data_IF_056979878981
#
_entry.id   IF_056979878981
#
_cell.length_a   1.000
_cell.length_b   1.000
_cell.length_c   1.000
_cell.angle_alpha   90.00
_cell.angle_beta   90.00
_cell.angle_gamma   90.00
#
_symmetry.space_group_name_H-M   'P 1'
#
loop_
_entity.id
_entity.type
_entity.pdbx_description
1 polymer ?
#
# COMPACT_ATOMS: atom_id res chain seq x y z
N UNK A 1 -15.33 6.93 16.87
CA UNK A 1 -14.44 6.25 17.06
C UNK A 1 -13.11 7.55 16.79
N UNK A 2 -12.09 7.25 17.40
CA UNK A 2 -11.12 8.02 17.47
C UNK A 2 -10.03 7.49 16.41
N UNK A 3 -9.98 7.91 15.02
CA UNK A 3 -9.00 7.36 13.93
C UNK A 3 -7.57 7.85 13.83
N UNK A 4 -6.50 7.55 13.88
CA UNK A 4 -5.00 7.79 13.66
C UNK A 4 -4.73 7.31 11.94
N UNK A 5 -4.66 8.01 10.74
CA UNK A 5 -4.16 7.91 9.57
C UNK A 5 -2.20 7.87 9.65
N UNK A 6 -1.19 7.27 9.32
CA UNK A 6 -0.09 8.18 9.59
C UNK A 6 0.22 7.70 7.64
N UNK A 7 1.16 8.52 7.68
CA UNK A 7 1.54 8.56 5.89
C UNK A 7 0.38 9.57 5.33
N UNK A 8 0.17 10.42 6.29
CA UNK A 8 -1.29 11.65 5.31
C UNK A 8 -0.65 11.89 4.41
N UNK A 9 0.82 12.56 3.69
CA UNK A 9 1.40 12.73 2.38
C UNK A 9 1.63 12.18 1.15
N UNK A 10 1.81 10.35 1.93
CA UNK A 10 1.44 9.39 0.89
C UNK A 10 0.26 9.30 -0.26
N UNK A 11 0.32 8.61 -1.25
CA UNK A 11 -0.70 8.08 -1.84
C UNK A 11 -2.05 7.79 -1.62
N UNK A 12 -2.15 6.52 -0.43
CA UNK A 12 -3.29 6.04 0.53
C UNK A 12 -3.73 7.12 1.49
N UNK A 13 -2.72 7.74 1.99
CA UNK A 13 -2.82 8.95 3.09
C UNK A 13 -3.93 9.90 3.09
N UNK A 14 -3.32 10.39 1.47
CA UNK A 14 -4.26 11.83 0.31
C UNK A 14 -5.65 10.83 0.11
N UNK A 15 -5.74 9.33 -0.78
CA UNK A 15 -6.84 8.74 -0.89
C UNK A 15 -7.86 9.09 0.36
N UNK A 16 -7.45 8.27 1.13
CA UNK A 16 -9.04 8.00 2.47
C UNK A 16 -9.14 9.38 2.83
N UNK A 17 -8.24 10.48 2.68
CA UNK A 17 -8.50 11.74 3.63
C UNK A 17 -9.04 12.45 2.43
N UNK A 18 -9.65 12.41 1.32
CA UNK A 18 -10.06 12.96 0.41
C UNK A 18 -11.98 12.24 0.08
N UNK A 19 -11.61 11.18 0.31
CA UNK A 19 -13.00 10.13 0.76
C UNK A 19 -13.77 10.57 2.01
N UNK A 20 -13.17 10.87 3.13
CA UNK A 20 -13.53 11.24 4.43
C UNK A 20 -14.24 12.08 4.36
N UNK A 21 -13.32 13.42 3.69
CA UNK A 21 -13.68 15.12 3.77
C UNK A 21 -15.19 14.53 2.59
N UNK A 22 -15.14 13.67 1.71
CA UNK A 22 -16.15 14.19 0.69
C UNK A 22 -17.83 13.39 1.41
N UNK A 23 -17.31 12.54 2.42
CA UNK A 23 -18.93 12.46 3.24
C UNK A 23 -19.01 12.97 4.67
N UNK A 24 -18.60 14.21 4.58
CA UNK A 24 -18.70 15.03 5.56
C UNK A 24 -19.39 16.10 5.38
N UNK A 25 -20.44 15.98 4.44
CA UNK A 25 -21.24 16.91 4.73
C UNK A 25 -22.56 17.50 5.18
N UNK A 26 -21.76 18.03 6.18
CA UNK A 26 -23.00 18.82 7.17
C UNK A 26 -23.55 18.18 8.17
N UNK A 27 -23.10 16.44 8.69
CA UNK A 27 -23.53 16.13 9.88
C UNK A 27 -21.91 15.54 10.34
N UNK A 28 -21.94 15.86 11.83
CA UNK A 28 -21.02 15.35 12.68
C UNK A 28 -20.18 14.16 12.46
N UNK A 29 -19.09 13.96 12.00
CA UNK A 29 -18.50 12.48 11.52
C UNK A 29 -18.88 11.63 13.03
N UNK A 30 -19.43 10.37 12.70
CA UNK A 30 -19.73 9.11 13.90
C UNK A 30 -17.82 8.84 13.98
N UNK A 31 -17.10 9.38 13.15
CA UNK A 31 -15.59 8.76 13.60
C UNK A 31 -14.57 10.16 13.50
N UNK A 32 -13.74 10.50 14.34
CA UNK A 32 -12.79 11.51 14.24
C UNK A 32 -11.69 11.05 13.57
N UNK A 33 -11.43 11.68 12.76
CA UNK A 33 -9.42 11.24 11.54
C UNK A 33 -8.87 12.26 11.87
N UNK A 34 -8.16 11.87 12.33
CA UNK A 34 -6.52 12.42 12.34
C UNK A 34 -4.95 11.59 11.43
N UNK A 35 -4.87 12.68 10.72
CA UNK A 35 -4.02 12.57 9.96
C UNK A 35 -2.59 13.03 10.13
N UNK A 36 -1.37 12.28 9.67
CA UNK A 36 0.34 12.86 10.36
C UNK A 36 0.98 12.13 9.12
N UNK A 37 1.28 13.48 9.28
CA UNK A 37 2.69 12.85 8.18
C UNK A 37 4.19 13.21 9.12
N UNK A 38 5.62 13.17 8.39
CA UNK A 38 6.61 12.90 8.86
C UNK A 38 6.89 14.10 9.86
N UNK A 39 6.46 15.10 9.54
CA UNK A 39 6.58 16.60 10.35
C UNK A 39 5.48 16.44 12.06
N UNK A 40 5.25 15.64 12.29
CA UNK A 40 3.96 15.48 13.43
C UNK A 40 4.58 14.27 13.59
N UNK A 41 4.70 13.08 12.55
CA UNK A 41 5.14 11.69 13.69
C UNK A 41 6.01 11.05 12.84
N UNK A 42 7.40 11.39 13.02
CA UNK A 42 8.42 10.88 12.18
C UNK A 42 8.88 9.48 13.16
N UNK A 43 8.60 8.52 11.84
CA UNK A 43 8.88 6.71 12.23
C UNK A 43 10.38 6.53 12.27
N UNK A 44 11.13 7.46 11.71
CA UNK A 44 12.44 7.41 11.98
C UNK A 44 12.83 7.65 13.52
N UNK A 45 12.42 8.32 13.90
CA UNK A 45 12.48 8.53 15.79
C UNK A 45 11.94 7.80 16.68
N UNK A 46 12.44 7.18 17.17
CA UNK A 46 11.60 6.00 18.36
C UNK A 46 10.90 7.54 19.61
N UNK A 47 11.98 8.03 19.80
CA UNK A 47 11.82 9.20 20.58
C UNK A 47 10.26 10.29 20.03
N UNK A 48 10.56 10.50 18.87
CA UNK A 48 9.42 11.79 18.10
C UNK A 48 7.67 10.57 18.37
N UNK A 49 7.83 9.27 17.86
CA UNK A 49 6.77 8.27 18.29
C UNK A 49 6.15 8.17 19.81
N UNK A 50 7.15 8.39 20.70
CA UNK A 50 6.82 8.28 22.06
C UNK A 50 6.38 9.32 22.32
N UNK A 51 6.56 10.13 22.32
CA UNK A 51 6.24 12.13 22.01
C UNK A 51 4.86 12.13 21.45
N UNK A 52 4.82 11.86 20.62
CA UNK A 52 3.56 12.23 20.00
C UNK A 52 1.89 11.47 20.67
N UNK A 53 2.32 10.19 20.66
CA UNK A 53 1.40 9.47 21.35
C UNK A 53 0.94 9.97 22.99
N UNK A 54 2.26 9.88 23.46
CA UNK A 54 2.04 10.74 24.91
C UNK A 54 1.30 12.07 25.13
N UNK A 55 1.64 12.74 24.09
CA UNK A 55 1.18 13.86 24.31
C UNK A 55 -0.26 14.14 23.06
N UNK A 56 -1.04 12.82 22.88
CA UNK A 56 -2.09 12.73 22.16
C UNK A 56 -3.38 11.82 23.20
N UNK A 57 -4.66 12.06 23.14
CA UNK A 57 -5.71 11.25 23.93
C UNK A 57 -5.34 9.82 22.80
N UNK A 58 -5.88 9.01 23.56
CA UNK A 58 -5.86 7.38 22.62
C UNK A 58 -6.69 7.39 21.74
N UNK A 59 -6.26 6.46 20.65
CA UNK A 59 -7.22 6.12 19.47
C UNK A 59 -7.82 4.80 19.58
N UNK A 60 -8.42 4.63 19.03
CA UNK A 60 -9.70 3.56 18.64
C UNK A 60 -8.71 2.47 17.95
N UNK A 61 -8.66 3.17 16.20
CA UNK A 61 -8.17 2.67 15.30
C UNK A 61 -6.97 3.63 15.25
N UNK A 62 -5.48 2.54 15.06
CA UNK A 62 -4.56 2.84 14.09
C UNK A 62 -4.27 2.27 12.55
N UNK A 63 -4.23 3.35 11.70
CA UNK A 63 -4.20 2.93 10.21
C UNK A 63 -2.97 3.32 9.76
N UNK A 64 -1.77 2.34 9.83
CA UNK A 64 -0.20 2.58 9.73
C UNK A 64 -0.32 2.66 7.90
N UNK A 65 -0.17 3.60 7.00
CA UNK A 65 -0.17 3.49 5.84
C UNK A 65 1.44 4.25 5.64
N UNK A 66 1.87 4.78 6.10
CA UNK A 66 3.70 4.90 6.62
C UNK A 66 4.46 4.05 5.92
N UNK A 67 5.36 4.20 5.51
CA UNK A 67 6.75 3.02 4.93
C UNK A 67 7.58 3.79 4.24
N UNK A 68 8.88 3.49 4.69
CA UNK A 68 10.07 3.16 3.44
C UNK A 68 9.86 2.72 2.35
N UNK A 69 9.51 3.39 1.10
CA UNK A 69 9.25 2.41 0.23
C UNK A 69 10.12 2.68 -1.18
N UNK A 70 11.17 3.74 -0.68
CA UNK A 70 12.42 3.60 -1.78
C UNK A 70 12.75 2.60 -2.55
N UNK A 71 12.36 1.60 -3.02
CA UNK A 71 12.97 0.20 -2.76
C UNK A 71 14.61 -0.08 -3.36
N UNK A 72 14.91 -0.01 -4.41
CA UNK A 72 16.48 0.76 -5.03
C UNK A 72 17.40 1.19 -3.49
N UNK A 73 16.44 2.68 -3.27
CA UNK A 73 17.61 2.46 -2.17
C UNK A 73 17.10 2.65 -0.77
N UNK A 74 16.52 1.15 -0.41
CA UNK A 74 16.45 0.80 0.71
C UNK A 74 17.86 -0.11 0.92
N UNK A 75 18.83 -0.44 -0.09
CA UNK A 75 19.91 -1.41 -0.49
C UNK A 75 20.86 -0.47 -0.18
N UNK A 76 20.92 0.58 -0.15
CA UNK A 76 22.08 1.49 0.54
C UNK A 76 21.43 1.82 2.31
N UNK A 77 20.39 2.15 2.06
CA UNK A 77 19.47 2.82 3.56
C UNK A 77 18.95 2.22 4.31
N UNK A 78 19.89 0.84 4.51
CA UNK A 78 19.04 -0.72 4.95
C UNK A 78 18.76 -0.29 6.63
N UNK A 79 19.50 0.63 7.05
CA UNK A 79 19.35 1.03 8.75
C UNK A 79 17.54 1.60 8.44
N UNK A 80 17.55 2.97 8.16
CA UNK A 80 16.58 3.72 7.95
C UNK A 80 15.45 3.14 7.45
N UNK A 81 15.23 1.83 6.31
CA UNK A 81 14.66 0.96 5.74
C UNK A 81 14.06 0.26 6.92
N UNK A 82 14.58 -0.29 8.04
CA UNK A 82 14.59 -1.51 9.10
C UNK A 82 13.88 -0.67 10.06
N UNK A 83 14.37 1.06 10.39
CA UNK A 83 14.00 1.29 11.52
C UNK A 83 12.50 2.15 11.24
N UNK A 84 12.01 2.37 10.01
CA UNK A 84 10.54 2.90 9.62
C UNK A 84 9.42 1.66 9.15
N UNK A 85 10.43 0.52 8.23
CA UNK A 85 9.01 -0.63 8.14
C UNK A 85 9.12 -1.71 8.93
N UNK A 86 10.13 -1.84 10.21
CA UNK A 86 10.01 -2.72 11.32
C UNK A 86 9.85 -2.79 12.87
N UNK A 87 10.98 -1.39 13.32
CA UNK A 87 11.00 -1.08 14.25
C UNK A 87 10.15 -0.02 14.82
N UNK A 88 9.74 0.75 14.05
CA UNK A 88 8.24 1.84 14.08
C UNK A 88 6.95 1.07 14.44
N UNK A 89 6.76 -0.15 13.44
CA UNK A 89 5.95 -0.84 13.41
C UNK A 89 5.39 -1.43 14.67
N UNK A 90 6.93 -2.26 15.09
CA UNK A 90 6.91 -2.45 16.77
C UNK A 90 6.32 -1.68 16.97
N UNK A 91 7.04 -1.03 17.69
CA UNK A 91 6.50 0.80 18.46
C UNK A 91 5.19 0.92 18.71
N UNK A 92 4.82 1.73 17.05
CA UNK A 92 3.42 1.68 16.79
C UNK A 92 2.56 0.29 17.76
N UNK A 93 2.74 -0.86 16.99
CA UNK A 93 2.19 -1.96 17.60
C UNK A 93 2.14 -2.17 19.20
N UNK A 94 3.01 -1.78 19.93
CA UNK A 94 2.61 -1.88 21.47
C UNK A 94 2.75 -0.83 22.06
N UNK A 95 2.09 0.41 21.81
CA UNK A 95 1.21 1.65 22.09
C UNK A 95 -0.38 1.26 21.80
N UNK A 96 -0.44 0.87 20.06
CA UNK A 96 -1.92 -0.07 19.67
C UNK A 96 -2.55 -0.86 21.25
N UNK A 97 -1.59 -2.04 21.30
CA UNK A 97 -2.27 -3.15 22.65
C UNK A 97 -1.97 -2.06 23.31
N UNK A 98 -1.21 -1.40 24.17
CA UNK A 98 -1.66 -0.58 25.20
C UNK A 98 -2.43 0.04 25.44
N UNK A 99 -3.06 0.74 24.37
CA UNK A 99 -4.49 1.44 24.13
C UNK A 99 -5.61 0.67 24.08
N UNK A 100 -5.12 -0.18 23.81
CA UNK A 100 -6.45 -1.61 23.13
C UNK A 100 -6.69 -1.26 21.73
N UNK A 101 -6.41 -0.02 20.90
CA UNK A 101 -6.62 0.29 20.00
C UNK A 101 -6.59 -1.22 18.88
N UNK A 102 -7.29 -0.94 17.79
CA UNK A 102 -7.15 -2.13 16.58
C UNK A 102 -6.12 -1.08 15.85
N UNK A 103 -5.19 -2.05 14.76
CA UNK A 103 -4.36 -1.54 13.96
C UNK A 103 -4.39 -2.11 12.68
N UNK A 104 -4.45 -1.66 11.76
CA UNK A 104 -4.29 -1.88 10.10
C UNK A 104 -2.96 -1.64 9.55
N UNK A 105 -2.79 -2.10 9.52
CA UNK A 105 -0.65 -2.09 8.80
C UNK A 105 -0.73 -2.70 7.09
N UNK A 106 -0.43 -1.28 6.44
CA UNK A 106 -0.29 -1.56 4.92
C UNK A 106 0.83 -2.34 4.83
N UNK A 107 1.36 -3.68 4.34
CA UNK A 107 2.33 -4.41 3.61
C UNK A 107 2.22 -4.46 2.30
N UNK A 108 3.40 -5.20 1.83
CA UNK A 108 3.28 -5.45 0.42
C UNK A 108 3.50 -6.70 -0.13
N UNK A 109 3.31 -6.99 -1.59
CA UNK A 109 3.75 -8.07 -1.93
C UNK A 109 5.17 -8.36 -2.11
N UNK A 110 6.10 -7.78 -1.97
CA UNK A 110 7.55 -7.93 -1.82
C UNK A 110 8.14 -8.74 -0.52
N UNK A 111 7.21 -9.40 -0.07
CA UNK A 111 7.62 -10.33 0.86
C UNK A 111 7.38 -11.79 0.29
N UNK A 112 7.32 -11.94 -0.89
CA UNK A 112 7.04 -13.09 -1.42
C UNK A 112 8.58 -13.06 -2.31
N UNK A 113 8.84 -14.08 -3.19
CA UNK A 113 9.98 -14.18 -4.12
C UNK A 113 9.79 -14.10 -5.42
N UNK A 114 8.61 -14.50 -6.11
CA UNK A 114 8.26 -14.38 -6.98
C UNK A 114 8.34 -15.37 -8.21
N UNK A 115 8.68 -16.74 -7.56
CA UNK A 115 9.22 -17.79 -8.14
C UNK A 115 7.70 -18.85 -8.43
N UNK A 116 6.29 -18.27 -8.05
CA UNK A 116 5.42 -18.91 -8.28
C UNK A 116 4.46 -18.50 -9.56
N UNK A 117 4.07 -20.00 -9.78
CA UNK A 117 3.16 -19.75 -11.10
C UNK A 117 1.82 -19.91 -10.70
N UNK A 118 1.57 -19.83 -9.89
CA UNK A 118 -0.35 -19.19 -9.26
C UNK A 118 -0.14 -18.22 -8.03
N UNK A 119 -0.95 -17.44 -8.26
CA UNK A 119 -1.16 -16.51 -6.83
C UNK A 119 -0.94 -16.46 -5.84
N UNK A 120 -0.45 -15.97 -5.28
CA UNK A 120 -0.01 -15.93 -3.83
C UNK A 120 -1.09 -15.55 -3.06
N UNK A 121 -1.90 -16.90 -1.99
CA UNK A 121 -2.43 -16.98 -1.12
C UNK A 121 -1.87 -16.79 0.17
N UNK A 122 -2.28 -15.46 1.20
CA UNK A 122 -2.01 -15.07 2.46
C UNK A 122 -1.12 -16.37 3.43
N UNK A 123 -0.60 -17.33 3.21
CA UNK A 123 -0.80 -18.58 3.95
C UNK A 123 1.19 -19.37 3.36
N UNK A 124 0.99 -18.71 1.76
CA UNK A 124 2.07 -18.99 1.22
C UNK A 124 3.03 -18.74 1.86
N UNK A 125 4.69 -19.31 1.83
CA UNK A 125 5.60 -18.65 2.28
C UNK A 125 6.08 -17.81 1.73
N UNK A 126 6.99 -17.03 3.08
CA UNK A 126 7.47 -15.49 2.38
C UNK A 126 8.92 -16.03 2.30
N UNK A 127 9.74 -15.04 1.21
CA UNK A 127 10.78 -15.37 1.16
C UNK A 127 11.43 -13.98 0.26
N UNK A 128 11.38 -13.24 0.67
CA UNK A 128 11.65 -11.51 0.16
C UNK A 128 13.37 -11.54 -0.36
N UNK A 129 13.10 -10.91 -1.16
CA UNK A 129 14.47 -11.14 -2.40
C UNK A 129 15.46 -9.73 -2.20
N UNK A 130 14.70 -8.85 -1.91
CA UNK A 130 15.54 -7.34 -1.32
C UNK A 130 15.10 -6.72 -0.10
N UNK A 131 15.84 -6.19 0.45
CA UNK A 131 15.66 -5.26 1.72
C UNK A 131 14.27 -4.44 1.63
N UNK A 132 13.88 -3.96 1.42
CA UNK A 132 12.47 -3.43 1.43
C UNK A 132 11.46 -4.30 2.15
N UNK A 133 11.23 -5.65 1.20
CA UNK A 133 11.14 -6.91 1.30
C UNK A 133 10.87 -7.63 2.97
N UNK A 134 12.55 -7.94 3.01
CA UNK A 134 12.85 -7.65 4.51
C UNK A 134 11.92 -7.58 5.52
N UNK A 135 12.58 -6.19 5.35
CA UNK A 135 12.28 -4.99 6.46
C UNK A 135 10.71 -5.03 6.19
N UNK A 136 9.59 -4.84 5.46
CA UNK A 136 8.11 -5.07 5.48
C UNK A 136 7.81 -6.52 6.24
N UNK A 137 8.40 -7.61 5.82
CA UNK A 137 8.30 -8.59 6.29
C UNK A 137 8.41 -8.91 7.92
N UNK A 138 9.62 -7.82 8.22
CA UNK A 138 10.31 -8.19 9.93
C UNK A 138 8.79 -7.31 10.49
N UNK A 139 8.39 -6.43 9.95
CA UNK A 139 7.19 -5.41 11.11
C UNK A 139 5.83 -6.05 10.03
N UNK A 140 5.85 -7.23 9.78
CA UNK A 140 4.34 -7.86 9.57
C UNK A 140 4.68 -9.25 10.46
N UNK A 141 6.02 -9.40 10.92
CA UNK A 141 6.08 -10.86 11.99
C UNK A 141 6.42 -10.02 13.22
N UNK A 142 6.47 -9.14 13.53
CA UNK A 142 6.62 -8.79 14.93
C UNK A 142 4.72 -7.99 15.54
N UNK A 143 4.23 -7.19 14.76
CA UNK A 143 3.24 -7.24 14.73
C UNK A 143 2.03 -7.99 15.29
N UNK A 144 2.29 -9.35 14.13
CA UNK A 144 1.80 -10.82 14.65
C UNK A 144 1.84 -11.26 16.35
N UNK A 145 3.12 -11.37 16.34
CA UNK A 145 3.97 -11.92 17.85
C UNK A 145 3.52 -10.93 18.78
N UNK A 146 3.45 -9.05 18.97
CA UNK A 146 3.05 -8.39 19.99
C UNK A 146 1.23 -8.52 19.82
N UNK A 147 0.56 -8.27 18.92
CA UNK A 147 -0.95 -8.30 18.92
C UNK A 147 -1.59 -9.79 17.89
N UNK A 148 -1.49 -10.86 18.71
CA UNK A 148 -2.03 -11.92 18.18
C UNK A 148 -3.41 -11.76 17.62
N UNK A 149 -4.25 -10.79 18.75
CA UNK A 149 -5.56 -10.23 18.11
C UNK A 149 -5.65 -8.66 17.73
N UNK A 150 -6.85 -8.42 17.08
CA UNK A 150 -7.41 -6.80 16.82
C UNK A 150 -6.37 -6.30 15.84
N UNK A 151 -5.77 -7.05 15.15
CA UNK A 151 -4.95 -6.31 13.81
C UNK A 151 -5.00 -6.85 12.39
N UNK A 152 -4.97 -5.87 11.63
CA UNK A 152 -5.36 -6.48 10.20
C UNK A 152 -3.57 -6.04 9.48
N UNK A 153 -3.20 -7.05 8.61
CA UNK A 153 -2.33 -6.83 7.73
C UNK A 153 -2.58 -7.10 6.21
N UNK A 154 -2.82 -5.76 5.25
CA UNK A 154 -2.91 -6.20 4.11
C UNK A 154 -1.87 -6.06 3.42
N UNK A 155 -1.41 -6.82 2.31
CA UNK A 155 -0.04 -6.78 1.71
C UNK A 155 -0.93 -6.47 0.15
N UNK A 156 -0.53 -5.15 -0.33
CA UNK A 156 -0.75 -4.85 -1.81
C UNK A 156 -0.02 -4.74 -2.54
N UNK A 157 0.13 -4.33 -3.78
CA UNK A 157 1.13 -4.43 -4.82
C UNK A 157 1.17 -3.10 -5.90
N UNK A 158 2.27 -2.70 -6.66
CA UNK A 158 2.18 -1.52 -7.77
C UNK A 158 0.75 -0.30 -7.75
N UNK A 159 0.98 0.47 -6.36
CA UNK A 159 -0.18 1.51 -5.64
C UNK A 159 0.14 2.58 -6.77
N UNK A 160 -0.72 2.70 -7.29
CA UNK A 160 -1.01 4.27 -7.93
C UNK A 160 -1.65 5.26 -7.59
N UNK A 161 -1.59 6.88 -8.12
CA UNK A 161 -2.97 7.12 -7.74
C UNK A 161 -2.45 8.49 -8.32
N UNK A 162 -3.12 9.61 -8.21
CA UNK A 162 -3.17 11.37 -8.67
C UNK A 162 -2.19 12.12 -7.67
N UNK A 163 -1.49 11.38 -6.65
CA UNK A 163 -0.90 11.76 -5.45
C UNK A 163 0.13 11.37 -5.79
N UNK A 164 1.36 11.99 -5.13
CA UNK A 164 2.84 11.68 -5.25
C UNK A 164 3.77 10.76 -6.32
N UNK A 165 4.85 10.33 -6.12
CA UNK A 165 5.47 9.38 -7.60
C UNK A 165 4.70 8.82 -7.47
N UNK A 166 4.99 8.13 -9.07
CA UNK A 166 4.16 6.61 -9.13
C UNK A 166 4.75 6.56 -10.68
N UNK A 167 4.66 5.10 -11.19
CA UNK A 167 5.07 4.71 -11.96
C UNK A 167 4.17 5.20 -13.47
N UNK A 168 2.88 5.43 -12.94
CA UNK A 168 1.23 5.69 -14.32
C UNK A 168 1.90 7.13 -14.64
N UNK A 169 2.40 8.14 -13.90
CA UNK A 169 3.26 9.82 -13.82
C UNK A 169 3.93 9.86 -14.50
N UNK A 170 4.98 8.37 -14.03
CA UNK A 170 6.69 8.56 -14.53
C UNK A 170 6.83 8.31 -15.63
N UNK A 171 5.43 7.30 -16.34
CA UNK A 171 5.37 6.59 -17.77
C UNK A 171 5.00 7.70 -18.63
N UNK A 172 3.60 8.43 -18.10
CA UNK A 172 3.47 9.99 -18.81
C UNK A 172 3.99 11.08 -19.07
N UNK A 173 4.74 11.06 -18.38
CA UNK A 173 6.01 12.28 -17.76
C UNK A 173 6.99 11.70 -18.96
N UNK A 174 7.26 10.36 -19.24
CA UNK A 174 8.38 10.13 -20.17
C UNK A 174 8.39 9.82 -21.72
N UNK A 175 6.82 8.99 -21.62
CA UNK A 175 6.09 9.16 -22.87
C UNK A 175 5.79 10.60 -23.51
N UNK A 176 5.60 11.83 -22.44
CA UNK A 176 5.75 13.08 -23.41
C UNK A 176 6.88 13.47 -23.90
N UNK A 177 8.21 13.05 -23.38
CA UNK A 177 9.62 13.55 -23.28
C UNK A 177 10.35 12.40 -24.47
N UNK A 178 9.78 11.33 -25.00
CA UNK A 178 10.50 10.39 -25.44
C UNK A 178 9.67 10.11 -27.04
N UNK A 179 9.93 9.97 -28.04
CA UNK A 179 9.65 9.01 -29.04
C UNK A 179 9.88 7.54 -28.69
N UNK A 180 10.32 6.94 -27.81
CA UNK A 180 10.34 5.70 -27.69
C UNK A 180 10.92 5.41 -25.98
N UNK A 181 10.39 4.59 -25.60
CA UNK A 181 11.03 3.82 -24.38
C UNK A 181 10.76 2.27 -24.01
N UNK A 182 12.17 1.74 -23.20
CA UNK A 182 11.83 0.39 -22.99
C UNK A 182 11.49 0.14 -21.85
N UNK A 183 10.67 -1.04 -21.71
CA UNK A 183 9.86 -1.29 -20.12
C UNK A 183 9.62 -2.82 -19.81
N UNK A 184 10.11 -3.32 -18.63
CA UNK A 184 10.40 -4.45 -18.53
C UNK A 184 8.90 -5.35 -19.08
N UNK A 185 9.04 -6.25 -19.33
CA UNK A 185 8.27 -7.37 -20.05
C UNK A 185 7.58 -8.63 -19.28
N UNK A 186 8.69 -9.26 -18.48
CA UNK A 186 8.66 -10.15 -17.74
C UNK A 186 8.68 -10.35 -16.47
N UNK A 187 7.75 -9.39 -16.12
CA UNK A 187 7.49 -9.06 -14.32
C UNK A 187 6.04 -8.63 -14.10
N UNK A 188 5.36 -9.66 -13.61
CA UNK A 188 3.81 -9.97 -13.82
C UNK A 188 3.13 -9.73 -12.44
N UNK A 189 2.71 -8.29 -12.74
CA UNK A 189 1.65 -8.18 -10.94
C UNK A 189 0.58 -7.93 -11.19
N UNK A 190 -0.35 -7.33 -10.03
CA UNK A 190 -1.41 -6.22 -10.42
C UNK A 190 -1.51 -5.00 -9.83
N UNK A 191 -2.05 -3.96 -10.87
CA UNK A 191 -1.55 -2.46 -10.33
C UNK A 191 -2.99 -2.34 -9.14
N UNK A 192 -2.48 -1.41 -7.67
CA UNK A 192 -3.71 -1.27 -7.45
C UNK A 192 -4.31 1.03 -7.03
N UNK A 193 -5.00 0.95 -7.01
CA UNK A 193 -5.53 2.00 -7.01
C UNK A 193 -5.63 2.48 -5.42
N UNK A 194 -5.23 3.87 -5.29
CA UNK A 194 -4.48 4.03 -3.93
C UNK A 194 -6.12 4.23 -3.26
N UNK A 195 -7.15 4.82 -4.08
CA UNK A 195 -8.40 5.33 -4.13
C UNK A 195 -9.46 3.71 -3.51
N UNK A 196 -9.74 3.15 -4.24
CA UNK A 196 -9.77 1.76 -4.17
C UNK A 196 -9.19 1.13 -2.83
N UNK A 197 -7.75 1.18 -2.58
CA UNK A 197 -7.84 0.47 -1.13
C UNK A 197 -7.78 1.93 -0.24
N UNK A 198 -8.10 2.80 -0.23
CA UNK A 198 -8.90 3.40 1.14
C UNK A 198 -10.30 3.14 0.81
N UNK A 199 -11.33 2.86 0.26
CA UNK A 199 -12.60 2.73 0.28
C UNK A 199 -12.43 1.08 0.82
N UNK A 200 -11.89 0.38 0.36
CA UNK A 200 -11.74 -1.16 1.10
C UNK A 200 -11.38 -0.79 2.75
N UNK A 201 -10.22 -0.51 2.97
CA UNK A 201 -9.97 0.10 4.61
C UNK A 201 -10.95 1.11 5.37
N UNK A 202 -11.50 1.14 4.53
CA UNK A 202 -13.20 2.42 5.29
C UNK A 202 -14.27 1.81 5.48
N UNK A 203 -14.31 0.71 4.21
CA UNK A 203 -15.28 -0.49 4.29
C UNK A 203 -15.07 -1.73 6.02
N UNK A 204 -13.97 -2.04 6.05
CA UNK A 204 -13.50 -2.77 6.97
C UNK A 204 -13.65 -1.98 8.19
N UNK A 205 -13.50 -0.73 8.81
CA UNK A 205 -13.52 -0.16 9.81
C UNK A 205 -14.83 -0.02 10.11
N UNK A 206 -15.64 0.06 9.14
CA UNK A 206 -17.21 0.37 9.12
C UNK A 206 -17.91 -0.74 9.69
N UNK A 207 -17.06 -2.27 9.42
CA UNK A 207 -18.33 -3.36 9.44
C UNK A 207 -18.20 -3.66 11.00
N UNK A 208 -19.12 -3.71 11.54
CA UNK A 208 -19.86 -4.05 12.66
C UNK A 208 -18.93 -5.69 13.68
N UNK A 209 -18.65 -6.46 12.49
CA UNK A 209 -17.68 -7.54 13.49
C UNK A 209 -16.37 -6.96 13.27
N UNK A 210 -15.86 -6.31 12.49
CA UNK A 210 -14.57 -5.59 12.79
C UNK A 210 -14.13 -4.54 14.05
N UNK A 211 -15.59 -3.79 14.40
CA UNK A 211 -15.52 -3.12 15.66
C UNK A 211 -15.73 -3.45 16.50
N UNK A 212 -16.96 -4.44 16.94
CA UNK A 212 -17.49 -5.26 18.22
C UNK A 212 -16.89 -6.22 18.79
N UNK A 213 -16.13 -6.70 17.93
CA UNK A 213 -15.28 -8.10 18.16
C UNK A 213 -13.56 -8.45 18.29
N UNK A 214 -13.83 -8.84 18.85
CA UNK A 214 -12.30 -9.44 18.89
C UNK A 214 -11.66 -10.07 18.09
N UNK A 215 -10.65 -10.03 17.49
CA UNK A 215 -10.67 -10.75 16.02
C UNK A 215 -8.95 -11.45 16.29
N UNK A 216 -8.64 -12.37 15.37
CA UNK A 216 -7.20 -13.06 15.63
C UNK A 216 -6.81 -11.90 14.81
N UNK A 217 -5.46 -11.84 14.53
CA UNK A 217 -4.98 -10.84 13.77
C UNK A 217 -4.84 -11.38 12.60
N UNK A 218 -5.20 -11.10 11.32
CA UNK A 218 -5.21 -11.90 10.40
C UNK A 218 -4.23 -10.85 9.08
N UNK A 219 -4.03 -11.67 8.07
CA UNK A 219 -3.53 -10.82 6.92
C UNK A 219 -4.13 -11.12 5.77
N UNK A 220 -4.77 -9.90 5.06
CA UNK A 220 -5.13 -10.26 3.68
C UNK A 220 -4.54 -9.56 2.72
N UNK A 221 -4.79 -9.95 0.94
CA UNK A 221 -4.21 -9.00 0.05
C UNK A 221 -5.28 -8.47 -0.95
N UNK A 222 -4.83 -7.56 -1.32
CA UNK A 222 -5.36 -6.37 -2.36
C UNK A 222 -4.96 -6.03 -3.23
N UNK A 223 -5.08 -5.72 -4.15
CA UNK A 223 -4.80 -5.14 -4.99
C UNK A 223 -6.15 -5.28 -6.64
N UNK A 224 -6.13 -4.41 -7.39
CA UNK A 224 -7.38 -4.73 -8.49
C UNK A 224 -7.35 -6.16 -8.95
N UNK A 225 -8.33 -6.56 -10.16
CA UNK A 225 -8.22 -7.36 -10.56
C UNK A 225 -7.62 -7.70 -12.01
N UNK A 226 -7.10 -8.71 -11.96
CA UNK A 226 -6.39 -9.18 -13.40
C UNK A 226 -4.95 -8.97 -13.05
N UNK A 227 -4.55 -9.21 -14.39
CA UNK A 227 -2.70 -9.78 -14.24
C UNK A 227 -2.22 -8.59 -14.98
N UNK A 228 -0.88 -8.60 -15.35
CA UNK A 228 -0.46 -7.35 -16.38
C UNK A 228 1.05 -7.42 -15.90
N UNK A 229 1.52 -7.22 -17.35
CA UNK A 229 3.19 -7.00 -17.13
C UNK A 229 3.91 -5.23 -17.37
N UNK A 230 4.54 -4.35 -16.24
CA UNK A 230 4.49 -3.35 -16.84
C UNK A 230 4.78 -2.88 -18.08
N UNK A 231 4.86 -3.58 -18.98
CA UNK A 231 5.35 -3.55 -20.53
C UNK A 231 3.46 -2.91 -20.86
N UNK A 232 3.07 -3.95 -21.11
CA UNK A 232 1.70 -4.43 -21.15
C UNK A 232 0.31 -3.02 -20.28
N UNK A 233 0.82 -2.74 -19.29
CA UNK A 233 0.38 -1.33 -18.31
C UNK A 233 0.72 -0.25 -18.95
N UNK A 234 1.98 -0.65 -19.28
CA UNK A 234 2.31 0.98 -20.06
C UNK A 234 1.96 1.53 -21.09
N UNK A 235 1.59 0.14 -22.16
CA UNK A 235 1.20 0.53 -23.41
C UNK A 235 -0.72 0.83 -23.42
N UNK A 236 -1.50 0.48 -22.03
CA UNK A 236 -2.66 0.50 -21.77
C UNK A 236 -2.58 1.99 -21.31
N UNK A 237 -1.84 2.19 -20.74
CA UNK A 237 -1.66 3.72 -20.38
C UNK A 237 -1.45 4.92 -20.96
N UNK A 238 -0.57 4.78 -22.32
CA UNK A 238 -0.49 5.29 -23.40
C UNK A 238 -1.86 5.56 -23.93
N UNK A 239 -2.22 4.55 -24.42
CA UNK A 239 -3.65 4.32 -25.19
C UNK A 239 -4.49 5.36 -24.44
N UNK A 240 -4.74 5.05 -23.13
CA UNK A 240 -5.94 5.88 -22.81
C UNK A 240 -5.72 7.75 -22.48
N UNK A 241 -4.25 7.69 -22.29
CA UNK A 241 -4.17 8.99 -22.46
C UNK A 241 -3.80 9.37 -23.76
N UNK A 242 -3.78 9.01 -24.61
CA UNK A 242 -3.56 9.49 -26.12
C UNK A 242 -1.92 9.92 -26.75
N UNK A 243 -0.99 9.26 -26.00
CA UNK A 243 0.75 9.44 -25.70
C UNK A 243 0.80 8.94 -27.19
N UNK A 244 1.63 9.37 -28.31
CA UNK A 244 2.66 8.85 -28.99
C UNK A 244 3.87 7.91 -28.64
N UNK A 245 4.09 7.65 -28.26
CA UNK A 245 5.21 7.37 -27.50
C UNK A 245 5.15 5.34 -27.74
N UNK A 246 6.37 5.16 -28.62
CA UNK A 246 6.64 3.31 -28.90
C UNK A 246 7.35 3.02 -27.44
N UNK A 247 6.33 1.81 -27.19
CA UNK A 247 7.44 0.86 -26.31
C UNK A 247 7.70 -0.14 -26.80
N UNK A 248 9.15 -0.29 -26.23
CA UNK A 248 9.56 -1.92 -26.27
C UNK A 248 9.68 -2.77 -25.45
N UNK A 249 9.12 -3.83 -25.19
CA UNK A 249 9.56 -4.87 -24.60
C UNK A 249 10.82 -5.24 -23.98
N UNK A 250 11.38 -5.10 -22.64
CA UNK A 250 12.77 -5.52 -22.39
C UNK A 250 12.65 -6.66 -21.64
N UNK A 251 14.07 -7.73 -21.25
CA UNK A 251 13.53 -8.43 -19.86
C UNK A 251 14.22 -7.99 -18.81
N UNK A 252 14.03 -8.38 -17.94
CA UNK A 252 14.42 -7.78 -16.61
C UNK A 252 16.02 -7.31 -16.03
N UNK A 253 16.80 -8.70 -16.26
CA UNK A 253 18.19 -8.57 -16.64
C UNK A 253 18.94 -7.73 -17.91
N UNK A 254 17.82 -7.04 -18.66
CA UNK A 254 18.29 -6.06 -19.23
C UNK A 254 17.98 -4.18 -18.87
N UNK A 255 17.64 -4.86 -17.56
CA UNK A 255 17.13 -3.39 -17.01
C UNK A 255 17.66 -3.47 -15.39
N UNK A 256 18.97 -3.47 -15.49
CA UNK A 256 19.43 -3.69 -13.93
C UNK A 256 19.24 -2.26 -12.84
N UNK A 257 19.01 -2.76 -11.74
CA UNK A 257 18.81 -1.95 -10.46
C UNK A 257 19.17 -2.91 -9.19
N UNK A 258 18.85 -1.77 -8.08
CA UNK A 258 19.95 -1.78 -7.06
C UNK A 258 19.20 -3.17 -6.52
N UNK A 259 18.13 -3.03 -6.16
CA UNK A 259 17.09 -3.54 -5.66
C UNK A 259 16.90 -4.99 -6.53
N UNK A 260 16.71 -6.34 -6.29
CA UNK A 260 15.98 -7.36 -7.25
C UNK A 260 14.39 -7.18 -7.13
N UNK A 261 14.03 -7.55 -8.01
CA UNK A 261 12.20 -7.43 -8.12
C UNK A 261 12.24 -8.72 -8.43
N UNK A 262 11.13 -8.99 -7.51
CA UNK A 262 10.34 -10.36 -8.21
C UNK A 262 9.48 -10.55 -9.12
N UNK A 263 9.66 -11.91 -9.92
CA UNK A 263 9.11 -11.87 -11.55
C UNK A 263 7.74 -12.03 -11.28
N UNK A 264 6.88 -12.66 -10.42
CA UNK A 264 5.61 -13.07 -10.30
C UNK A 264 5.26 -12.38 -8.96
N UNK A 265 4.25 -11.58 -8.58
CA UNK A 265 3.49 -11.15 -7.54
C UNK A 265 2.52 -10.70 -7.65
N UNK A 266 1.50 -12.10 -8.21
CA UNK A 266 0.16 -11.76 -8.32
C UNK A 266 -0.32 -12.78 -6.45
N UNK A 267 -1.57 -12.22 -6.33
CA UNK A 267 -2.10 -12.57 -5.07
C UNK A 267 -3.47 -12.31 -5.39
N UNK A 268 -3.40 -14.12 -4.66
CA UNK A 268 -4.78 -14.16 -4.46
C UNK A 268 -5.96 -13.26 -3.52
N UNK A 269 -6.71 -12.98 -3.80
CA UNK A 269 -7.75 -11.66 -2.75
C UNK A 269 -9.16 -12.52 -2.48
N UNK A 270 -9.09 -13.33 -2.64
CA UNK A 270 -10.97 -14.38 -2.60
C UNK A 270 -10.81 -14.02 -0.82
N UNK A 271 -9.99 -14.18 0.12
CA UNK A 271 -9.81 -14.08 1.39
C UNK A 271 -10.55 -12.75 2.04
N UNK A 272 -10.18 -11.20 1.34
CA UNK A 272 -10.77 -10.40 2.01
C UNK A 272 -11.82 -9.99 0.87
N UNK A 273 -12.08 -10.22 -0.36
CA UNK A 273 -13.16 -10.30 -1.02
C UNK A 273 -14.62 -10.90 -0.17
N UNK A 274 -14.56 -11.91 0.07
CA UNK A 274 -15.55 -12.70 0.55
C UNK A 274 -15.73 -12.30 2.01
N UNK A 275 -14.47 -12.14 2.99
CA UNK A 275 -14.83 -11.58 4.42
C UNK A 275 -15.43 -10.42 4.78
N UNK A 276 -14.89 -9.54 3.91
CA UNK A 276 -15.76 -8.09 3.81
C UNK A 276 -16.72 -8.12 2.83
N UNK A 277 -16.98 -8.80 2.15
CA UNK A 277 -17.95 -8.61 0.65
C UNK A 277 -17.68 -7.57 -0.12
N UNK A 278 -16.29 -7.52 -0.33
CA UNK A 278 -15.71 -6.57 -1.25
C UNK A 278 -15.69 -6.77 -2.74
N UNK A 279 -16.26 -5.94 -3.57
CA UNK A 279 -16.21 -6.29 -4.91
C UNK A 279 -14.78 -5.32 -5.43
N UNK A 280 -13.98 -6.15 -5.75
CA UNK A 280 -12.52 -5.74 -6.61
C UNK A 280 -12.38 -5.34 -8.13
N UNK A 281 -12.76 -4.16 -8.06
CA UNK A 281 -12.74 -3.55 -9.39
C UNK A 281 -11.49 -4.23 -10.67
N UNK A 282 -11.62 -4.37 -11.63
CA UNK A 282 -10.45 -5.45 -12.74
C UNK A 282 -9.70 -3.48 -12.72
N UNK A 283 -8.41 -3.85 -12.89
CA UNK A 283 -7.15 -2.79 -12.89
C UNK A 283 -7.37 -1.69 -14.21
N UNK A 284 -8.06 -2.30 -15.81
CA UNK A 284 -7.98 -1.44 -16.84
C UNK A 284 -9.12 0.17 -16.07
N UNK A 285 -10.10 -0.29 -15.00
CA UNK A 285 -11.46 0.37 -14.70
C UNK A 285 -10.98 1.46 -13.90
N UNK A 286 -10.08 1.02 -12.81
CA UNK A 286 -9.16 1.65 -11.96
C UNK A 286 -8.12 3.12 -12.82
N UNK A 287 -7.18 2.54 -13.82
CA UNK A 287 -6.11 3.51 -14.42
C UNK A 287 -7.14 4.48 -15.09
N UNK A 288 -8.49 4.13 -15.90
CA UNK A 288 -9.04 4.95 -17.24
C UNK A 288 -9.56 5.84 -16.03
N UNK A 289 -10.46 5.65 -14.99
CA UNK A 289 -10.95 6.44 -13.95
C UNK A 289 -9.81 7.80 -13.53
N UNK A 290 -8.64 7.15 -13.58
CA UNK A 290 -7.24 8.02 -13.09
C UNK A 290 -7.23 8.89 -14.19
N UNK A 291 -6.91 8.17 -15.53
CA UNK A 291 -6.54 9.64 -16.41
C UNK A 291 -7.33 10.03 -16.56
N UNK A 292 -8.98 9.85 -16.80
CA UNK A 292 -9.78 10.90 -17.26
C UNK A 292 -10.25 12.08 -16.48
N UNK A 293 -9.93 11.53 -14.88
CA UNK A 293 -9.91 12.80 -13.97
C UNK A 293 -8.96 13.49 -14.28
N UNK A 294 -7.93 13.32 -14.31
CA UNK A 294 -6.32 13.81 -14.71
C UNK A 294 -6.77 15.37 -15.74
N UNK A 295 -7.53 14.47 -16.76
CA UNK A 295 -7.84 15.29 -18.10
C UNK A 295 -9.17 16.34 -17.82
N UNK A 296 -10.22 16.36 -16.81
CA UNK A 296 -11.17 17.40 -16.59
C UNK A 296 -10.38 18.08 -15.79
N UNK A 297 -9.07 18.12 -15.06
CA UNK A 297 -8.33 19.61 -14.26
C UNK A 297 -7.41 20.20 -14.87
#
# INVERSE_FOLDING_TARGET
MRILVTGKNGQLGRSIHKIVNANNNGNPPFNTFIFVGRDELDLSSESNINHYFNNNDKFDIIINCAAYTAVDKAEEEKDLANQVNHLAVKQITEIAKKQQAKLIHISTDYVFDGESDKPYTETDTTNPVNIYGKTKLAGEQVLKEIMPTDAIIIRTSWVFSEYGDNFVKTILRLGKERDEINVVSDQIGSPTYATNLAEVILNIINNKDYQDKKQSTEIYHYSSEGEISWYDFTKEIFKLARVDCKVNPIATEQYPTPAQRPRNTLMDKDKISTKFSIIIPFWKESIKHLINTQNNN
#
